data_IF_668471511332
#
_entry.id   IF_668471511332
#
_cell.length_a   1.000
_cell.length_b   1.000
_cell.length_c   1.000
_cell.angle_alpha   90.00
_cell.angle_beta   90.00
_cell.angle_gamma   90.00
#
_symmetry.space_group_name_H-M   'P 1'
#
loop_
_entity.id
_entity.type
_entity.pdbx_description
1 polymer ?
#
# COMPACT_ATOMS: atom_id res chain seq x y z
N UNK A 1 -10.97 27.03 -30.08
CA UNK A 1 -10.52 25.83 -28.56
C UNK A 1 -9.06 25.47 -28.27
N UNK A 2 -8.34 26.25 -28.91
CA UNK A 2 -6.58 26.91 -28.51
C UNK A 2 -6.47 27.11 -27.33
N UNK A 3 -7.13 28.70 -27.42
CA UNK A 3 -7.64 30.15 -26.68
C UNK A 3 -8.26 29.37 -25.29
N UNK A 4 -9.19 27.99 -25.40
CA UNK A 4 -9.96 28.02 -24.13
C UNK A 4 -8.92 26.93 -23.67
N UNK A 5 -8.45 25.72 -24.08
CA UNK A 5 -7.54 25.22 -23.52
C UNK A 5 -6.41 25.46 -22.78
N UNK A 6 -5.23 26.82 -23.65
CA UNK A 6 -4.48 27.54 -22.85
C UNK A 6 -5.04 28.16 -21.53
N UNK A 7 -6.38 28.91 -21.67
CA UNK A 7 -6.97 29.27 -20.14
C UNK A 7 -6.72 28.21 -19.02
N UNK A 8 -7.34 27.24 -19.88
CA UNK A 8 -7.72 26.26 -18.79
C UNK A 8 -6.48 25.51 -17.98
N UNK A 9 -5.33 25.41 -19.09
CA UNK A 9 -4.15 24.74 -18.36
C UNK A 9 -3.83 25.59 -17.44
N UNK A 10 -4.14 27.15 -17.25
CA UNK A 10 -3.39 28.13 -17.16
C UNK A 10 -3.69 28.08 -15.27
N UNK A 11 -4.98 28.11 -15.53
CA UNK A 11 -6.35 28.21 -14.37
C UNK A 11 -5.79 26.79 -13.06
N UNK A 12 -5.34 25.55 -14.39
CA UNK A 12 -5.32 24.55 -13.38
C UNK A 12 -4.02 24.99 -12.76
N UNK A 13 -3.04 25.03 -12.81
CA UNK A 13 -1.57 25.04 -12.84
C UNK A 13 -1.33 26.28 -11.88
N UNK A 14 -2.41 27.39 -11.82
CA UNK A 14 -2.36 28.43 -10.74
C UNK A 14 -3.33 28.47 -9.35
N UNK A 15 -4.57 27.26 -9.98
CA UNK A 15 -5.33 27.26 -8.74
C UNK A 15 -5.17 26.12 -8.24
N UNK A 16 -4.33 24.80 -8.71
CA UNK A 16 -4.16 23.88 -8.13
C UNK A 16 -3.16 23.32 -8.12
N UNK A 17 -2.11 22.97 -9.24
CA UNK A 17 -0.53 22.54 -8.79
C UNK A 17 0.13 22.93 -8.57
N UNK A 18 0.41 24.19 -8.41
CA UNK A 18 1.58 25.14 -7.35
C UNK A 18 1.04 25.19 -6.24
N UNK A 19 -0.39 25.33 -5.66
CA UNK A 19 -0.40 25.95 -4.07
C UNK A 19 -0.55 24.02 -3.54
N UNK A 20 -0.90 23.01 -4.48
CA UNK A 20 -0.76 21.77 -3.79
C UNK A 20 0.76 21.12 -3.73
N UNK A 21 1.42 21.62 -4.72
CA UNK A 21 2.57 21.31 -4.64
C UNK A 21 3.82 21.72 -3.98
N UNK A 22 3.51 23.10 -3.31
CA UNK A 22 3.90 23.74 -2.27
C UNK A 22 3.53 23.13 -0.78
N UNK A 23 2.35 23.05 -0.49
CA UNK A 23 1.72 22.70 0.60
C UNK A 23 2.09 20.93 0.73
N UNK A 24 2.38 20.61 -0.14
CA UNK A 24 2.81 19.00 -0.20
C UNK A 24 4.55 19.06 0.14
N UNK A 25 5.38 19.90 -0.26
CA UNK A 25 6.89 19.99 0.54
C UNK A 25 6.68 20.46 1.78
N UNK A 26 5.89 21.99 2.26
CA UNK A 26 5.42 22.24 3.24
C UNK A 26 5.41 21.42 4.39
N UNK A 27 4.55 20.32 4.10
CA UNK A 27 4.27 19.28 4.83
C UNK A 27 5.37 18.20 5.49
N UNK A 28 6.40 18.06 4.94
CA UNK A 28 7.29 16.90 4.68
C UNK A 28 9.23 17.27 4.48
N UNK A 29 8.94 18.30 4.15
CA UNK A 29 10.75 19.05 4.14
C UNK A 29 11.25 18.39 5.67
N UNK A 30 10.77 18.68 6.55
CA UNK A 30 11.49 18.73 8.02
C UNK A 30 11.91 16.98 8.50
N UNK A 31 10.92 16.40 7.81
CA UNK A 31 11.29 14.82 7.93
C UNK A 31 12.32 14.46 6.84
N UNK A 32 12.52 15.01 5.63
CA UNK A 32 13.49 14.64 4.91
C UNK A 32 15.04 15.47 4.83
N UNK A 33 15.15 16.92 5.57
CA UNK A 33 16.12 17.15 6.15
C UNK A 33 16.73 15.90 7.30
N UNK A 34 15.78 16.14 8.62
CA UNK A 34 15.87 15.22 9.34
C UNK A 34 16.46 13.75 9.12
N UNK A 35 16.21 13.16 7.85
CA UNK A 35 16.73 11.72 7.38
C UNK A 35 18.35 12.17 6.29
N UNK A 36 18.69 13.19 5.88
CA UNK A 36 19.52 13.63 5.50
C UNK A 36 20.69 14.42 6.73
N UNK A 37 20.04 14.53 8.14
CA UNK A 37 20.73 15.06 8.92
C UNK A 37 21.34 13.67 9.22
N UNK A 38 20.45 12.85 9.68
CA UNK A 38 20.90 11.53 10.16
C UNK A 38 21.58 10.92 9.73
N UNK A 39 21.31 10.60 8.25
CA UNK A 39 22.52 9.63 7.10
C UNK A 39 24.08 10.68 7.18
N UNK A 40 23.90 12.36 7.42
CA UNK A 40 25.21 12.67 7.18
C UNK A 40 26.00 12.42 8.30
N UNK A 41 25.38 11.96 9.80
CA UNK A 41 25.96 11.60 10.92
C UNK A 41 26.05 10.21 11.30
N UNK A 42 25.32 9.61 10.45
CA UNK A 42 25.69 8.49 10.36
C UNK A 42 26.74 7.57 9.55
N UNK A 43 27.53 8.45 8.70
CA UNK A 43 28.67 8.79 7.97
C UNK A 43 29.83 8.92 8.56
N UNK A 44 29.82 9.39 9.49
CA UNK A 44 30.87 9.87 10.65
C UNK A 44 31.06 8.99 11.21
N UNK A 45 32.12 8.53 10.91
CA UNK A 45 33.12 7.12 12.16
C UNK A 45 33.20 7.36 13.57
N UNK A 46 31.88 7.48 14.16
CA UNK A 46 31.31 7.43 15.35
C UNK A 46 31.31 6.02 16.12
N UNK A 47 31.10 5.59 17.43
CA UNK A 47 30.59 4.87 17.99
C UNK A 47 29.52 4.20 17.70
N UNK A 48 28.56 2.94 17.46
CA UNK A 48 27.51 2.60 17.31
C UNK A 48 26.38 3.10 17.90
N UNK A 49 26.51 2.90 19.00
CA UNK A 49 25.11 3.67 20.43
C UNK A 49 24.84 4.73 20.14
N UNK A 50 26.03 5.82 19.48
CA UNK A 50 25.40 7.08 19.03
C UNK A 50 24.63 7.13 17.81
N UNK A 51 25.02 6.37 16.74
CA UNK A 51 24.12 6.62 15.89
C UNK A 51 22.56 6.06 16.01
N UNK A 52 22.53 4.60 17.01
CA UNK A 52 20.98 4.40 17.55
C UNK A 52 20.55 5.64 18.04
N UNK A 53 21.04 6.28 19.48
CA UNK A 53 20.88 7.08 19.74
C UNK A 53 19.74 8.71 18.80
N UNK A 54 20.70 8.93 18.31
CA UNK A 54 20.89 9.91 16.74
C UNK A 54 19.21 9.19 16.48
N UNK A 55 19.15 8.40 15.51
CA UNK A 55 17.61 7.88 15.36
C UNK A 55 16.87 7.72 15.82
N UNK A 56 17.07 7.26 17.65
CA UNK A 56 15.73 7.38 18.39
C UNK A 56 15.36 8.78 18.99
N UNK A 57 16.45 9.96 18.72
CA UNK A 57 16.00 11.49 18.76
C UNK A 57 15.64 12.17 18.01
N UNK A 58 15.85 12.16 16.53
CA UNK A 58 15.34 12.28 15.62
C UNK A 58 13.82 11.51 15.22
N UNK A 59 13.78 10.31 15.30
CA UNK A 59 12.44 9.51 15.24
C UNK A 59 11.35 9.83 16.28
N UNK A 60 11.73 10.22 17.74
CA UNK A 60 10.94 11.16 18.48
C UNK A 60 10.82 12.72 18.22
N UNK A 61 11.27 12.98 17.84
CA UNK A 61 11.25 14.78 16.95
C UNK A 61 9.97 14.58 15.76
N UNK A 62 10.06 13.79 14.98
CA UNK A 62 9.46 13.32 13.81
C UNK A 62 7.98 12.81 14.32
N UNK A 63 8.16 12.32 15.29
CA UNK A 63 6.39 11.61 15.86
C UNK A 63 6.30 12.53 16.39
N UNK A 64 6.31 13.81 17.50
CA UNK A 64 6.24 14.76 17.69
C UNK A 64 5.47 16.18 16.71
N UNK A 65 6.79 16.03 15.99
CA UNK A 65 6.22 16.81 14.62
C UNK A 65 5.04 16.57 13.97
N UNK A 66 4.78 15.53 13.47
CA UNK A 66 3.59 15.34 12.85
C UNK A 66 2.53 14.59 13.65
N UNK A 67 2.23 14.26 15.34
CA UNK A 67 1.36 13.44 15.64
C UNK A 67 1.18 14.38 17.07
N UNK A 68 1.97 15.18 17.42
CA UNK A 68 1.82 16.64 18.60
C UNK A 68 2.25 15.71 19.98
N UNK A 69 1.65 15.49 21.23
CA UNK A 69 1.31 14.69 22.01
C UNK A 69 1.12 13.17 21.70
N UNK A 70 0.13 13.44 20.79
CA UNK A 70 -0.67 11.89 20.75
C UNK A 70 0.47 10.86 20.43
N UNK A 71 1.52 11.13 19.87
CA UNK A 71 2.78 10.36 19.41
C UNK A 71 3.02 9.21 20.79
N UNK A 72 2.64 9.39 21.92
CA UNK A 72 2.62 9.29 23.17
C UNK A 72 1.97 7.78 23.24
N UNK A 73 0.91 6.79 22.25
CA UNK A 73 0.43 6.01 21.78
C UNK A 73 1.46 4.98 20.98
N UNK A 74 2.09 5.53 20.39
CA UNK A 74 3.08 5.14 19.45
C UNK A 74 4.20 4.23 20.33
N UNK A 75 4.63 5.33 21.10
CA UNK A 75 5.57 4.86 22.38
C UNK A 75 5.14 4.05 23.03
N UNK A 76 3.92 3.98 23.83
CA UNK A 76 3.45 3.14 25.04
C UNK A 76 3.13 1.54 23.78
N UNK A 77 3.06 1.55 22.79
CA UNK A 77 2.79 0.30 21.84
C UNK A 77 4.85 -0.10 21.67
N UNK A 78 5.40 0.65 21.64
CA UNK A 78 6.71 0.37 21.39
C UNK A 78 7.22 -0.34 23.09
N UNK A 79 7.38 0.32 23.60
CA UNK A 79 7.64 -0.50 25.12
C UNK A 79 6.54 -1.76 25.41
N UNK A 80 5.55 -1.77 25.52
CA UNK A 80 4.85 -2.81 25.34
C UNK A 80 5.55 -4.26 24.36
N UNK A 81 5.75 -3.88 23.42
CA UNK A 81 6.30 -5.08 22.24
C UNK A 81 7.46 -4.84 22.92
N UNK A 82 8.64 -4.05 23.40
CA UNK A 82 10.55 -4.90 23.80
C UNK A 82 9.86 -5.09 25.52
N UNK A 83 8.63 -5.09 26.57
CA UNK A 83 8.48 -5.82 27.73
C UNK A 83 7.90 -7.28 27.41
N UNK A 84 7.06 -7.30 26.38
CA UNK A 84 7.15 -9.25 25.46
C UNK A 84 8.38 -9.87 24.89
N UNK A 85 8.81 -8.77 24.43
CA UNK A 85 9.91 -9.38 23.85
C UNK A 85 10.79 -10.03 24.33
N UNK A 86 11.10 -8.99 25.90
CA UNK A 86 12.15 -9.27 27.10
C UNK A 86 11.63 -10.30 27.54
N UNK A 87 10.41 -10.59 28.22
CA UNK A 87 9.58 -11.89 28.68
C UNK A 87 9.71 -12.97 27.98
N UNK A 88 9.59 -13.07 26.01
CA UNK A 88 9.59 -14.20 25.80
C UNK A 88 10.92 -14.83 25.47
N UNK A 89 11.95 -14.02 25.44
CA UNK A 89 13.68 -14.30 25.01
C UNK A 89 13.64 -15.40 25.17
N UNK A 90 13.34 -16.08 25.55
CA UNK A 90 13.40 -17.57 25.80
C UNK A 90 12.41 -18.98 25.39
N UNK A 91 11.50 -18.16 24.91
CA UNK A 91 10.41 -18.99 24.14
C UNK A 91 10.86 -18.93 22.88
N UNK A 92 9.91 -20.07 22.04
CA UNK A 92 9.51 -19.94 20.59
C UNK A 92 8.54 -20.00 20.35
N UNK A 93 8.17 -19.26 20.95
CA UNK A 93 6.29 -18.25 20.43
C UNK A 93 6.02 -16.73 20.88
N UNK A 94 7.70 -16.40 20.57
CA UNK A 94 7.59 -15.26 20.78
C UNK A 94 6.68 -13.96 19.97
N UNK A 95 7.27 -14.25 18.77
CA UNK A 95 6.47 -13.68 17.55
C UNK A 95 4.94 -14.02 17.62
N UNK A 96 4.68 -14.85 17.92
CA UNK A 96 2.86 -15.10 18.04
C UNK A 96 2.25 -14.80 19.41
N UNK A 97 3.08 -14.35 20.41
CA UNK A 97 2.25 -13.87 21.62
C UNK A 97 2.45 -12.21 21.56
N UNK A 98 3.61 -11.69 20.65
CA UNK A 98 3.83 -10.35 20.72
C UNK A 98 3.01 -9.82 19.48
N UNK A 99 2.48 -10.94 18.60
CA UNK A 99 1.63 -10.51 17.31
C UNK A 99 -0.02 -10.01 18.13
N UNK A 100 -0.32 -11.12 18.97
CA UNK A 100 -1.28 -11.38 19.35
C UNK A 100 -1.92 -10.03 20.63
N UNK A 101 -0.71 -9.71 21.54
CA UNK A 101 -0.40 -8.27 22.03
C UNK A 101 -0.47 -7.27 21.52
N UNK A 102 -0.14 -6.97 20.02
CA UNK A 102 -0.02 -6.29 19.62
C UNK A 102 -1.51 -5.81 18.73
N UNK A 103 -2.37 -6.93 18.27
CA UNK A 103 -3.56 -6.73 18.16
C UNK A 103 -4.85 -6.74 19.15
N UNK A 104 -4.23 -6.85 20.19
CA UNK A 104 -5.42 -6.21 21.19
C UNK A 104 -4.86 -4.90 21.49
N UNK A 105 -3.67 -4.85 21.51
CA UNK A 105 -3.53 -3.39 21.87
C UNK A 105 -3.93 -1.93 20.41
N UNK A 106 -3.91 -2.78 19.45
CA UNK A 106 -4.60 -1.73 18.31
C UNK A 106 -6.07 -1.50 17.90
N UNK A 107 -6.81 -2.82 18.50
CA UNK A 107 -8.63 -3.13 18.86
C UNK A 107 -8.82 -2.20 20.04
N UNK A 108 -7.72 -2.40 21.44
CA UNK A 108 -8.33 -1.34 22.16
C UNK A 108 -8.52 0.37 21.60
N UNK A 109 -7.42 0.69 21.33
CA UNK A 109 -7.13 1.61 20.69
C UNK A 109 -8.27 2.49 19.43
N UNK A 110 -8.91 1.41 19.07
CA UNK A 110 -9.83 1.91 17.83
C UNK A 110 -11.30 1.85 18.49
N UNK A 111 -11.25 0.95 19.29
CA UNK A 111 -12.69 0.56 20.17
C UNK A 111 -12.71 1.90 21.48
N UNK A 112 -12.10 2.14 22.51
CA UNK A 112 -12.05 2.39 23.52
C UNK A 112 -10.74 3.39 24.23
N UNK A 113 -9.62 3.49 23.59
CA UNK A 113 -8.73 4.34 24.04
C UNK A 113 -8.27 5.95 23.68
N UNK A 114 -8.88 6.26 22.36
CA UNK A 114 -8.81 7.53 22.17
C UNK A 114 -9.48 7.92 20.88
N UNK A 115 -9.99 9.08 20.74
CA UNK A 115 -10.96 9.93 19.28
C UNK A 115 -10.34 9.36 18.58
N UNK A 116 -11.67 8.84 17.49
CA UNK A 116 -11.33 8.40 16.14
C UNK A 116 -10.32 9.21 15.36
N UNK A 117 -10.20 10.29 15.25
CA UNK A 117 -9.86 11.14 14.62
C UNK A 117 -8.26 11.07 14.75
N UNK A 118 -7.97 11.24 15.78
CA UNK A 118 -6.70 11.36 16.58
C UNK A 118 -5.82 10.41 16.06
N UNK A 119 -6.59 8.97 16.73
CA UNK A 119 -6.33 7.46 16.58
C UNK A 119 -6.09 7.30 14.98
N UNK A 120 -6.74 7.97 13.90
CA UNK A 120 -6.43 7.16 12.26
C UNK A 120 -5.70 8.07 11.86
N UNK A 121 -5.30 9.58 12.43
CA UNK A 121 -3.85 10.50 11.85
C UNK A 121 -2.61 9.53 12.56
N UNK A 122 -2.74 9.14 13.64
CA UNK A 122 -1.26 8.22 13.89
C UNK A 122 -1.33 6.79 13.54
N UNK A 123 -2.53 6.10 12.97
CA UNK A 123 -2.76 4.58 12.35
C UNK A 123 -1.20 4.11 11.69
N UNK A 124 -1.14 4.66 10.64
CA UNK A 124 0.31 4.43 9.90
C UNK A 124 1.37 4.46 10.68
N UNK A 125 1.56 5.09 11.14
CA UNK A 125 3.15 4.69 12.63
C UNK A 125 2.76 4.00 13.40
N UNK A 126 1.53 3.30 14.08
CA UNK A 126 1.70 2.32 14.96
C UNK A 126 1.65 0.91 13.93
N UNK A 127 0.51 0.82 12.91
CA UNK A 127 0.72 -0.27 11.83
C UNK A 127 2.49 -0.40 11.65
N UNK A 128 3.51 0.55 11.32
CA UNK A 128 4.50 0.41 11.01
C UNK A 128 5.67 0.23 12.43
N UNK A 129 5.25 0.37 13.61
CA UNK A 129 6.20 -0.07 15.10
C UNK A 129 5.23 -1.44 14.89
N UNK A 130 4.22 -2.10 15.18
CA UNK A 130 3.53 -3.27 14.80
C UNK A 130 4.47 -3.88 14.23
N UNK A 131 4.48 -3.75 12.85
CA UNK A 131 5.26 -5.03 11.85
C UNK A 131 6.87 -5.25 12.16
N UNK A 132 7.28 -3.98 12.65
CA UNK A 132 9.21 -4.09 12.87
C UNK A 132 9.14 -5.04 14.20
N UNK A 133 8.12 -4.83 15.12
CA UNK A 133 8.45 -5.53 16.22
C UNK A 133 7.79 -7.15 16.17
N UNK A 134 6.87 -7.78 15.02
CA UNK A 134 6.19 -8.55 15.08
C UNK A 134 7.15 -9.60 14.33
N UNK A 135 8.05 -8.91 13.30
CA UNK A 135 9.31 -9.12 12.41
C UNK A 135 9.85 -9.56 13.55
N UNK A 136 10.63 -9.22 14.60
CA UNK A 136 11.73 -8.93 15.04
C UNK A 136 11.19 -9.93 15.92
N UNK A 137 10.38 -10.46 16.74
CA UNK A 137 9.87 -11.50 17.56
C UNK A 137 9.66 -12.85 16.54
N UNK A 138 9.18 -12.98 15.48
CA UNK A 138 9.71 -13.95 14.70
C UNK A 138 11.03 -14.58 14.11
N UNK A 139 11.35 -13.01 13.92
CA UNK A 139 13.49 -13.17 13.32
C UNK A 139 13.84 -14.52 14.32
N UNK A 140 13.93 -13.96 15.89
CA UNK A 140 14.01 -14.34 17.15
C UNK A 140 13.48 -16.08 17.10
N UNK A 141 12.45 -16.26 16.95
CA UNK A 141 12.40 -17.44 17.13
C UNK A 141 12.65 -18.39 16.21
N UNK A 142 12.84 -18.07 14.93
CA UNK A 142 13.51 -18.58 13.80
C UNK A 142 15.03 -19.01 14.15
N UNK A 143 15.33 -18.34 15.32
CA UNK A 143 16.95 -17.90 15.09
C UNK A 143 18.04 -17.47 13.96
N UNK A 144 16.94 -16.32 13.45
CA UNK A 144 17.90 -15.35 12.64
C UNK A 144 18.17 -13.95 12.65
N UNK A 145 17.64 -13.92 14.33
CA UNK A 145 18.60 -12.78 15.27
C UNK A 145 18.91 -13.52 16.37
N UNK A 146 20.34 -13.53 16.77
CA UNK A 146 20.87 -14.22 17.69
C UNK A 146 20.22 -14.32 19.38
N UNK A 147 19.85 -13.15 19.78
CA UNK A 147 19.27 -12.78 20.92
C UNK A 147 18.75 -11.04 20.73
N UNK A 148 17.71 -10.90 21.86
CA UNK A 148 16.76 -10.07 22.21
C UNK A 148 18.06 -8.77 21.79
N UNK A 149 17.75 -7.38 20.95
CA UNK A 149 18.54 -6.57 21.18
C UNK A 149 18.19 -5.34 22.32
N UNK A 150 19.41 -4.77 22.77
CA UNK A 150 19.83 -3.74 23.47
C UNK A 150 18.44 -3.02 23.43
N UNK A 151 17.76 -2.38 24.68
CA UNK A 151 16.73 -1.26 24.47
C UNK A 151 17.10 -0.14 23.62
N UNK A 152 18.22 0.67 23.52
CA UNK A 152 18.57 1.31 22.18
C UNK A 152 18.83 1.05 20.88
N UNK A 153 19.20 -0.09 20.76
CA UNK A 153 19.00 -0.83 19.36
C UNK A 153 17.84 -1.25 18.83
N UNK A 154 16.51 -1.58 19.60
CA UNK A 154 15.34 -1.37 19.73
C UNK A 154 14.43 -0.38 19.58
N UNK A 155 14.76 0.31 19.99
CA UNK A 155 13.67 1.72 20.37
C UNK A 155 14.59 2.72 18.50
N UNK A 156 16.05 2.50 18.42
CA UNK A 156 16.47 3.08 16.93
C UNK A 156 16.04 2.34 16.07
N UNK A 157 15.60 0.85 15.95
CA UNK A 157 15.27 0.29 14.92
C UNK A 157 13.60 0.98 14.76
N UNK A 158 12.93 0.73 15.87
CA UNK A 158 11.32 1.34 16.06
C UNK A 158 11.32 2.53 15.22
N UNK A 159 11.75 3.62 15.43
CA UNK A 159 12.00 4.54 15.64
C UNK A 159 12.99 5.28 14.63
N UNK A 160 13.59 4.46 13.69
CA UNK A 160 14.67 4.77 12.66
C UNK A 160 13.47 5.67 11.85
N UNK A 161 14.18 7.14 11.47
CA UNK A 161 13.65 8.27 10.81
C UNK A 161 13.28 7.95 9.30
N UNK A 162 14.14 7.52 8.91
CA UNK A 162 13.05 7.26 7.29
C UNK A 162 12.15 6.21 7.22
N UNK A 163 11.96 5.77 8.07
CA UNK A 163 10.44 4.78 8.12
C UNK A 163 9.50 4.93 8.91
N UNK A 164 9.94 5.59 10.26
CA UNK A 164 8.71 5.86 11.21
C UNK A 164 6.90 6.14 10.79
N UNK A 165 7.13 7.88 10.00
CA UNK A 165 6.32 8.16 9.50
C UNK A 165 5.35 7.72 8.40
N UNK A 166 6.07 7.95 7.28
CA UNK A 166 5.68 6.87 5.97
C UNK A 166 6.05 5.96 5.67
N UNK A 167 6.87 5.28 6.46
CA UNK A 167 8.06 4.71 6.02
C UNK A 167 7.36 2.91 5.54
N UNK A 168 8.30 2.34 4.54
CA UNK A 168 8.02 1.16 4.28
C UNK A 168 8.29 0.07 5.62
N UNK A 169 7.96 -0.99 5.32
CA UNK A 169 8.71 -2.00 6.62
C UNK A 169 9.86 -2.33 6.60
N UNK A 170 10.62 -2.44 7.43
CA UNK A 170 12.16 -3.06 6.94
C UNK A 170 12.40 -4.14 7.84
N UNK A 171 13.47 -4.82 7.49
CA UNK A 171 13.60 -5.90 8.88
C UNK A 171 14.72 -5.41 9.28
N UNK A 172 14.78 -5.52 10.76
CA UNK A 172 16.26 -5.57 11.71
C UNK A 172 17.45 -5.62 11.15
N UNK A 173 17.66 -6.32 10.51
CA UNK A 173 19.55 -6.10 9.55
C UNK A 173 19.33 -5.04 8.32
N UNK A 174 18.09 -4.92 7.79
CA UNK A 174 18.25 -3.79 7.00
C UNK A 174 18.38 -2.16 7.87
N UNK A 175 17.60 -2.41 8.61
CA UNK A 175 18.00 -1.17 9.20
C UNK A 175 19.45 -1.02 10.04
N UNK A 176 20.32 -2.56 10.24
CA UNK A 176 21.83 -2.68 10.92
C UNK A 176 22.70 -1.75 9.62
N UNK A 177 22.37 -2.05 8.50
CA UNK A 177 22.88 -2.03 7.17
C UNK A 177 22.76 -0.59 6.66
N UNK A 178 21.53 -0.41 7.26
CA UNK A 178 20.99 1.52 6.88
C UNK A 178 22.25 2.45 7.68
N UNK A 179 22.02 1.75 8.93
CA UNK A 179 23.28 2.53 9.61
C UNK A 179 24.64 2.74 9.62
N UNK A 180 25.35 1.12 9.47
CA UNK A 180 26.24 1.30 9.02
C UNK A 180 27.06 0.72 7.86
N UNK A 181 26.42 0.63 6.48
CA UNK A 181 27.20 -0.15 5.47
C UNK A 181 27.26 1.23 4.01
N UNK A 182 25.64 1.93 4.43
CA UNK A 182 25.34 2.35 2.98
C UNK A 182 26.48 3.12 2.29
N UNK A 183 26.47 3.58 0.97
CA UNK A 183 27.66 5.08 0.64
C UNK A 183 26.31 5.74 0.26
N UNK A 184 26.78 6.84 0.25
CA UNK A 184 26.32 8.25 -0.30
C UNK A 184 26.92 8.75 -1.49
N UNK A 185 26.66 8.07 -2.77
CA UNK A 185 26.78 8.04 -4.00
C UNK A 185 25.70 8.50 -5.10
N UNK A 186 26.25 8.93 -5.82
CA UNK A 186 25.53 9.00 -7.29
C UNK A 186 23.90 8.45 -7.57
N UNK A 187 24.55 7.28 -7.63
CA UNK A 187 22.70 6.30 -7.33
C UNK A 187 21.90 6.34 -6.22
N UNK A 188 22.42 6.86 -5.10
CA UNK A 188 21.48 7.10 -3.54
C UNK A 188 20.94 8.77 -4.32
N UNK A 189 21.86 9.60 -4.66
CA UNK A 189 20.89 10.64 -4.71
C UNK A 189 19.71 10.87 -5.88
N UNK A 190 20.51 10.15 -7.27
CA UNK A 190 19.25 9.73 -7.95
C UNK A 190 18.25 9.28 -7.70
N UNK A 191 18.39 8.46 -6.93
CA UNK A 191 17.03 7.63 -6.47
C UNK A 191 16.26 8.22 -5.49
N UNK A 192 16.79 9.27 -4.58
CA UNK A 192 16.14 9.90 -3.58
C UNK A 192 15.02 10.80 -4.66
N UNK A 193 16.13 11.60 -5.36
CA UNK A 193 15.37 12.78 -6.08
C UNK A 193 14.10 12.10 -7.55
N UNK A 194 14.74 10.97 -7.98
CA UNK A 194 13.73 10.52 -8.37
C UNK A 194 12.23 9.36 -7.94
N UNK A 195 12.48 9.38 -7.13
CA UNK A 195 11.48 8.91 -5.71
C UNK A 195 10.60 10.09 -5.38
N UNK A 196 11.18 11.28 -5.03
CA UNK A 196 10.80 12.66 -4.72
C UNK A 196 9.59 12.87 -5.58
N UNK A 197 10.32 12.98 -7.25
CA UNK A 197 9.80 13.64 -8.35
C UNK A 197 8.61 13.00 -8.55
N UNK A 198 8.44 11.56 -8.51
CA UNK A 198 7.42 10.34 -8.78
C UNK A 198 6.26 10.92 -7.29
N UNK A 199 6.66 10.89 -6.28
CA UNK A 199 5.67 11.54 -5.16
C UNK A 199 4.96 13.01 -5.45
N UNK A 200 5.31 13.55 -5.66
CA UNK A 200 5.18 14.85 -6.16
C UNK A 200 4.22 14.54 -6.89
N UNK A 201 4.39 14.08 -8.71
CA UNK A 201 4.01 13.67 -9.54
C UNK A 201 2.36 13.45 -9.15
N UNK A 202 2.73 11.74 -8.52
CA UNK A 202 1.34 11.39 -8.06
C UNK A 202 0.64 12.11 -7.28
N UNK A 203 0.45 13.22 -6.24
CA UNK A 203 0.11 14.09 -5.66
C UNK A 203 -0.38 14.75 -6.58
N UNK A 204 0.17 15.52 -7.31
CA UNK A 204 -0.78 16.22 -8.44
C UNK A 204 -1.47 15.59 -9.09
N UNK A 205 -1.47 14.42 -9.66
CA UNK A 205 -2.47 13.66 -10.24
C UNK A 205 -3.71 13.29 -9.80
N UNK A 206 -3.57 12.82 -8.42
CA UNK A 206 -4.78 12.53 -7.64
C UNK A 206 -5.67 13.79 -7.05
N UNK A 207 -4.86 14.70 -7.31
CA UNK A 207 -5.69 16.01 -6.20
C UNK A 207 -6.23 16.92 -7.12
N UNK A 208 -5.32 17.06 -8.33
CA UNK A 208 -5.64 18.33 -9.46
C UNK A 208 -5.80 17.52 -11.05
N UNK A 209 -5.39 16.27 -11.11
CA UNK A 209 -5.68 15.85 -12.67
C UNK A 209 -6.63 14.97 -13.04
N UNK A 210 -7.05 13.96 -12.09
CA UNK A 210 -7.86 12.93 -11.83
C UNK A 210 -9.22 14.26 -11.45
N UNK A 211 -9.72 14.90 -10.73
CA UNK A 211 -10.68 15.64 -10.53
C UNK A 211 -11.33 16.30 -11.14
N UNK A 212 -10.21 17.39 -12.04
CA UNK A 212 -10.11 18.14 -13.26
C UNK A 212 -10.13 17.58 -14.06
N UNK A 213 -9.27 16.11 -14.92
CA UNK A 213 -9.74 16.04 -16.07
C UNK A 213 -11.24 15.01 -16.78
N UNK A 214 -11.31 14.64 -15.80
CA UNK A 214 -12.54 13.85 -15.60
C UNK A 214 -14.13 14.26 -15.89
N UNK A 215 -14.11 15.71 -15.55
CA UNK A 215 -15.52 16.30 -15.83
C UNK A 215 -15.50 16.87 -16.98
N UNK A 216 -14.26 17.22 -17.77
CA UNK A 216 -14.34 17.57 -19.22
C UNK A 216 -14.48 16.21 -20.16
N UNK A 217 -14.05 15.19 -19.72
CA UNK A 217 -14.02 13.84 -20.31
C UNK A 217 -15.67 13.89 -20.55
N UNK A 218 -16.43 13.82 -19.30
CA UNK A 218 -17.77 13.49 -19.77
C UNK A 218 -18.85 14.23 -20.18
N UNK A 219 -18.71 15.52 -19.86
CA UNK A 219 -19.10 16.55 -21.41
C UNK A 219 -19.21 15.76 -22.68
N UNK A 220 -18.24 15.83 -23.17
CA UNK A 220 -17.44 15.13 -24.31
C UNK A 220 -18.13 14.37 -24.94
N UNK A 221 -18.40 13.22 -24.08
CA UNK A 221 -19.21 11.82 -24.04
C UNK A 221 -20.65 12.03 -24.35
N UNK A 222 -21.24 13.08 -23.62
CA UNK A 222 -22.75 13.70 -23.12
C UNK A 222 -23.02 14.37 -24.63
N UNK A 223 -22.29 14.77 -24.98
CA UNK A 223 -22.42 15.52 -26.53
C UNK A 223 -22.09 14.36 -27.52
N UNK A 224 -21.08 13.94 -28.07
CA UNK A 224 -20.99 12.95 -28.89
C UNK A 224 -22.38 11.59 -28.45
N UNK A 225 -22.58 11.42 -28.18
CA UNK A 225 -23.40 10.42 -28.16
C UNK A 225 -25.22 10.37 -28.44
N UNK A 226 -25.53 11.97 -28.23
CA UNK A 226 -26.81 12.34 -27.83
C UNK A 226 -27.85 12.13 -29.18
N UNK A 227 -27.27 11.44 -30.53
CA UNK A 227 -27.73 11.60 -31.73
C UNK A 227 -29.00 10.19 -31.69
N UNK A 228 -29.32 9.22 -31.06
CA UNK A 228 -29.95 8.31 -31.35
C UNK A 228 -31.23 7.51 -30.24
N UNK A 229 -32.31 7.43 -31.05
CA UNK A 229 -32.95 6.79 -29.96
C UNK A 229 -33.19 5.40 -29.67
N UNK A 230 -32.81 5.15 -28.18
CA UNK A 230 -34.02 3.71 -28.29
C UNK A 230 -33.42 3.14 -26.74
N UNK A 231 -34.78 2.20 -26.18
CA UNK A 231 -34.81 2.57 -24.66
C UNK A 231 -34.24 1.58 -23.83
N UNK A 232 -33.45 0.17 -24.80
CA UNK A 232 -32.21 -0.75 -24.63
C UNK A 232 -30.95 0.46 -24.26
N UNK A 233 -30.84 1.24 -24.61
CA UNK A 233 -29.21 2.22 -24.99
C UNK A 233 -29.41 3.49 -23.69
N UNK A 234 -31.08 3.40 -23.31
CA UNK A 234 -31.29 4.26 -21.98
C UNK A 234 -30.31 4.06 -20.42
N UNK A 235 -30.59 2.52 -20.32
CA UNK A 235 -29.88 1.91 -19.09
C UNK A 235 -28.74 2.12 -19.08
N UNK A 236 -27.93 1.62 -20.28
CA UNK A 236 -26.76 1.87 -20.70
C UNK A 236 -25.91 3.15 -20.39
N UNK A 237 -26.42 4.37 -20.87
CA UNK A 237 -26.70 5.92 -20.50
C UNK A 237 -26.65 6.39 -19.42
N UNK A 238 -27.13 5.75 -18.49
CA UNK A 238 -27.50 5.95 -17.06
C UNK A 238 -26.29 5.39 -16.49
N UNK A 239 -25.68 4.09 -16.67
CA UNK A 239 -24.53 3.24 -15.86
C UNK A 239 -23.11 4.04 -16.40
N UNK A 240 -23.12 4.02 -17.23
CA UNK A 240 -21.52 4.82 -17.84
C UNK A 240 -20.95 6.52 -17.35
N UNK A 241 -21.48 7.19 -17.20
CA UNK A 241 -21.13 8.18 -16.07
C UNK A 241 -21.14 7.72 -14.57
N UNK A 242 -21.36 7.05 -14.27
CA UNK A 242 -21.05 6.41 -12.97
C UNK A 242 -20.33 5.17 -12.86
N UNK A 243 -20.05 4.27 -13.36
CA UNK A 243 -18.64 4.11 -13.65
C UNK A 243 -17.64 4.64 -14.00
N UNK A 244 -17.35 5.45 -14.91
CA UNK A 244 -16.36 6.86 -14.66
C UNK A 244 -16.25 7.62 -13.61
N UNK A 245 -17.03 8.12 -12.86
CA UNK A 245 -17.20 8.80 -11.94
C UNK A 245 -16.28 7.68 -10.62
N UNK A 246 -16.77 6.55 -10.27
CA UNK A 246 -16.18 5.11 -9.63
C UNK A 246 -14.72 5.28 -10.27
N UNK A 247 -14.33 5.21 -11.33
CA UNK A 247 -13.02 5.21 -11.93
C UNK A 247 -12.33 6.60 -11.30
N UNK A 248 -12.87 7.60 -11.90
CA UNK A 248 -12.00 8.88 -11.15
C UNK A 248 -11.84 9.34 -9.96
N UNK A 249 -13.08 8.05 -8.97
CA UNK A 249 -12.69 7.99 -7.09
C UNK A 249 -11.62 7.04 -7.14
N UNK A 250 -11.75 5.77 -7.69
CA UNK A 250 -10.61 5.10 -7.46
C UNK A 250 -9.25 5.65 -7.66
N UNK A 251 -9.32 5.96 -8.76
CA UNK A 251 -7.75 6.98 -9.48
C UNK A 251 -7.17 7.99 -8.39
N UNK A 252 -8.02 8.46 -7.92
CA UNK A 252 -7.53 9.60 -7.17
C UNK A 252 -7.15 8.85 -5.88
N UNK A 253 -7.47 7.91 -5.22
CA UNK A 253 -7.30 6.99 -4.22
C UNK A 253 -6.15 6.21 -4.27
N UNK A 254 -5.71 5.64 -6.13
CA UNK A 254 -4.44 4.90 -6.12
C UNK A 254 -3.19 5.83 -6.30
N UNK A 255 -3.68 7.23 -7.00
CA UNK A 255 -1.98 8.01 -7.10
C UNK A 255 -2.12 8.76 -5.68
N UNK A 256 -2.99 8.83 -4.76
CA UNK A 256 -2.58 9.02 -2.76
C UNK A 256 -1.71 8.16 -2.78
N UNK A 257 -2.24 6.97 -2.77
CA UNK A 257 -1.37 5.81 -2.23
C UNK A 257 -0.55 5.75 -2.82
N UNK A 258 -0.20 6.13 -4.01
CA UNK A 258 1.54 6.32 -5.04
C UNK A 258 2.13 6.86 -4.60
N UNK A 259 1.89 8.24 -3.97
CA UNK A 259 2.40 9.62 -3.47
C UNK A 259 3.40 9.20 -1.74
N UNK A 260 2.06 8.61 -0.97
CA UNK A 260 2.58 7.98 0.17
C UNK A 260 4.01 7.14 -0.06
N UNK A 261 3.54 5.96 -0.89
CA UNK A 261 4.48 4.81 -1.21
C UNK A 261 6.04 5.57 -1.78
N UNK A 262 6.01 6.24 -2.86
CA UNK A 262 7.15 7.22 -3.16
C UNK A 262 7.43 8.15 -2.49
N UNK A 263 7.14 8.72 -1.86
CA UNK A 263 7.68 9.32 0.06
C UNK A 263 8.40 8.81 0.74
N UNK A 264 7.71 7.22 1.09
CA UNK A 264 8.33 6.38 1.87
C UNK A 264 9.77 5.92 1.37
N UNK A 265 9.77 5.79 -0.02
CA UNK A 265 11.09 5.51 -0.44
C UNK A 265 11.87 6.66 -0.19
N UNK A 266 11.38 7.65 -0.62
CA UNK A 266 12.26 8.63 -0.67
C UNK A 266 13.28 9.05 0.74
N UNK A 267 12.11 8.66 2.46
CA UNK A 267 12.68 9.09 3.02
C UNK A 267 13.52 7.35 4.08
N UNK A 268 13.24 6.98 3.29
CA UNK A 268 13.90 5.46 3.55
C UNK A 268 14.83 5.56 3.10
N UNK A 269 15.23 6.18 1.56
CA UNK A 269 16.51 5.80 0.66
C UNK A 269 17.10 7.30 1.49
N UNK A 270 16.57 8.37 1.42
CA UNK A 270 17.49 9.16 2.08
C UNK A 270 18.18 9.63 3.81
N UNK A 271 17.56 8.46 4.29
CA UNK A 271 18.10 8.24 5.54
C UNK A 271 18.64 6.81 5.60
N UNK A 272 19.39 5.98 4.50
CA UNK A 272 20.42 5.30 3.79
C UNK A 272 20.14 3.95 3.97
N UNK A 273 18.52 3.53 3.85
CA UNK A 273 17.80 2.31 3.81
C UNK A 273 17.54 1.71 2.41
N UNK A 274 16.90 0.77 2.21
CA UNK A 274 16.36 0.80 1.14
C UNK A 274 17.41 0.07 -0.26
N UNK A 275 18.76 -0.61 0.24
CA UNK A 275 19.28 -0.92 -0.97
C UNK A 275 19.66 -2.43 -1.22
N UNK A 276 20.13 -2.94 -1.95
CA UNK A 276 21.02 -4.43 -2.14
C UNK A 276 21.98 -4.54 -2.10
N UNK A 277 23.06 -5.64 -1.36
CA UNK A 277 24.27 -5.61 -2.38
C UNK A 277 24.16 -6.89 -3.32
N UNK A 278 24.93 -6.89 -4.06
CA UNK A 278 25.17 -7.71 -5.28
C UNK A 278 26.78 -7.69 -5.28
N UNK A 279 27.43 -8.57 -5.26
CA UNK A 279 29.53 -8.44 -5.48
C UNK A 279 29.67 -7.19 -5.22
N UNK A 280 29.36 -6.90 -4.43
CA UNK A 280 30.21 -5.49 -4.13
C UNK A 280 30.14 -4.34 -4.78
N UNK A 281 28.38 -4.76 -5.40
CA UNK A 281 28.07 -3.06 -5.92
C UNK A 281 26.61 -3.26 -5.24
N UNK A 282 26.64 -1.81 -4.50
CA UNK A 282 25.00 -0.86 -3.86
C UNK A 282 24.44 -0.70 -4.68
N UNK A 283 23.65 -1.39 -4.85
CA UNK A 283 21.83 -0.84 -5.71
C UNK A 283 20.72 -0.75 -4.97
N UNK A 284 20.14 0.78 -5.14
CA UNK A 284 19.68 1.31 -4.54
C UNK A 284 18.11 0.64 -5.34
N UNK A 285 17.44 -0.08 -4.95
CA UNK A 285 16.11 -0.88 -5.36
C UNK A 285 15.58 -1.22 -4.74
N UNK A 286 15.16 -0.10 -3.57
CA UNK A 286 13.48 -0.44 -2.54
C UNK A 286 12.30 0.09 -3.70
N UNK A 287 11.83 -0.49 -4.11
CA UNK A 287 10.25 -0.28 -4.60
C UNK A 287 9.20 -0.28 -3.57
N UNK A 288 8.40 0.26 -3.32
CA UNK A 288 7.14 0.74 -2.72
C UNK A 288 6.12 -0.35 -3.21
N UNK A 289 5.52 0.62 -4.68
CA UNK A 289 4.92 0.08 -5.54
C UNK A 289 5.08 0.01 -6.91
N UNK A 290 4.10 -0.24 -7.71
CA UNK A 290 4.26 -0.61 -9.10
C UNK A 290 3.42 -0.11 -9.93
N UNK A 291 2.64 1.28 -9.84
CA UNK A 291 1.29 1.64 -10.45
C UNK A 291 1.63 0.81 -11.82
N UNK A 292 2.02 0.68 -12.71
CA UNK A 292 1.88 0.33 -14.28
C UNK A 292 1.14 -1.21 -14.01
N UNK A 293 1.48 -1.83 -12.95
CA UNK A 293 0.94 -3.54 -12.89
C UNK A 293 -0.30 -3.25 -11.73
N UNK A 294 -0.55 -2.19 -11.40
CA UNK A 294 -2.28 -2.19 -10.83
C UNK A 294 -3.12 -1.17 -11.82
N UNK A 295 -2.38 -0.26 -12.28
CA UNK A 295 -3.45 0.80 -13.74
C UNK A 295 -3.75 -0.26 -14.78
N UNK A 296 -2.64 -0.84 -15.44
CA UNK A 296 -2.85 -1.48 -16.22
C UNK A 296 -2.15 -3.25 -15.67
N UNK A 297 -3.22 -3.97 -14.81
CA UNK A 297 -2.82 -5.47 -14.45
C UNK A 297 -3.06 -6.13 -15.48
N UNK A 298 -2.35 -7.08 -15.67
CA UNK A 298 -2.46 -8.59 -16.34
C UNK A 298 -3.23 -9.13 -15.33
N UNK A 299 -3.23 -8.94 -13.97
CA UNK A 299 -4.56 -10.35 -12.89
C UNK A 299 -4.51 -9.57 -11.36
N UNK A 300 -5.22 -9.80 -11.15
CA UNK A 300 -5.87 -9.25 -9.14
C UNK A 300 -4.60 -9.81 -8.63
N UNK A 301 -3.54 -11.09 -8.87
CA UNK A 301 -2.45 -11.35 -7.76
C UNK A 301 -1.35 -10.27 -7.84
N UNK A 302 -1.27 -9.87 -9.58
CA UNK A 302 -0.19 -8.81 -9.88
C UNK A 302 -0.22 -7.72 -8.88
N UNK A 303 -1.75 -7.46 -9.18
CA UNK A 303 -2.14 -5.76 -8.29
C UNK A 303 -1.64 -6.16 -7.12
N UNK A 304 -2.40 -7.14 -6.37
CA UNK A 304 -2.22 -7.08 -4.39
C UNK A 304 -0.62 -6.90 -4.14
N UNK A 305 0.45 -7.75 -4.98
CA UNK A 305 1.76 -8.07 -4.77
C UNK A 305 2.48 -6.67 -5.42
N UNK A 306 1.88 -5.54 -5.68
CA UNK A 306 2.35 -4.81 -6.66
C UNK A 306 1.86 -3.20 -5.71
N UNK A 307 1.21 -3.27 -4.82
CA UNK A 307 0.31 -1.90 -4.17
C UNK A 307 1.42 -1.44 -3.01
N UNK A 308 1.73 -2.28 -2.56
CA UNK A 308 2.80 -2.34 -1.01
C UNK A 308 3.83 -3.03 -1.04
N UNK A 309 4.58 -3.31 -1.54
CA UNK A 309 5.63 -4.49 -1.89
C UNK A 309 6.10 -5.24 -0.20
N UNK A 310 6.82 -4.07 0.35
CA UNK A 310 7.07 -4.28 1.85
C UNK A 310 6.46 -4.70 2.79
N UNK A 311 4.52 -4.52 2.66
CA UNK A 311 3.45 -4.96 3.24
C UNK A 311 2.77 -6.18 2.94
N UNK A 312 3.49 -6.41 1.91
CA UNK A 312 2.79 -8.10 1.07
C UNK A 312 3.44 -8.83 0.99
N UNK A 313 4.91 -8.42 1.07
CA UNK A 313 6.42 -9.41 1.69
C UNK A 313 6.12 -9.80 3.42
N UNK A 314 5.95 -9.04 3.94
CA UNK A 314 5.98 -8.84 5.60
C UNK A 314 4.64 -9.98 5.68
N UNK A 315 3.49 -9.83 5.36
CA UNK A 315 2.26 -10.95 5.55
C UNK A 315 2.24 -11.85 4.81
N UNK A 316 3.57 -12.22 3.62
CA UNK A 316 3.74 -13.66 3.08
C UNK A 316 4.63 -14.15 4.16
N UNK A 317 5.38 -13.66 4.42
CA UNK A 317 6.57 -14.16 5.41
C UNK A 317 6.55 -14.25 7.15
N UNK A 318 5.27 -13.80 7.56
CA UNK A 318 5.15 -14.00 9.14
C UNK A 318 3.35 -14.51 9.43
N UNK A 319 2.76 -13.98 8.04
CA UNK A 319 1.43 -15.06 8.39
C UNK A 319 0.66 -15.64 7.48
N UNK A 320 0.84 -15.60 5.91
CA UNK A 320 0.56 -16.38 4.93
C UNK A 320 1.44 -17.95 5.39
N UNK A 321 3.14 -17.52 4.98
CA UNK A 321 3.68 -19.37 5.27
C UNK A 321 3.51 -19.79 6.75
N UNK A 322 3.44 -18.95 7.80
CA UNK A 322 2.99 -19.67 8.87
C UNK A 322 1.26 -20.24 9.43
N UNK A 323 0.70 -20.01 7.75
CA UNK A 323 -0.76 -20.64 8.30
C UNK A 323 -1.14 -21.27 7.04
N UNK A 324 -0.54 -21.49 5.76
CA UNK A 324 -0.55 -22.15 5.15
C UNK A 324 -0.50 -23.85 4.85
N UNK A 325 -0.08 -23.92 6.39
CA UNK A 325 -0.55 -25.75 6.68
C UNK A 325 -2.26 -25.71 6.87
N UNK A 326 -2.63 -25.05 6.83
CA UNK A 326 -4.01 -24.87 7.07
C UNK A 326 -5.16 -25.30 5.61
N UNK A 327 -4.00 -25.34 4.48
CA UNK A 327 -4.63 -25.30 3.07
C UNK A 327 -4.68 -23.64 2.39
N UNK A 328 -4.42 -23.48 1.01
CA UNK A 328 -4.21 -22.01 0.34
C UNK A 328 -5.55 -21.40 0.78
N UNK A 329 -6.58 -21.79 0.44
CA UNK A 329 -8.05 -20.95 0.62
C UNK A 329 -8.19 -20.44 2.02
N UNK A 330 -7.82 -21.67 3.59
CA UNK A 330 -7.50 -20.80 4.77
C UNK A 330 -6.91 -19.47 5.01
N UNK A 331 -5.58 -20.23 4.62
CA UNK A 331 -4.14 -19.28 4.74
C UNK A 331 -4.35 -17.67 3.85
N UNK A 332 -5.00 -17.35 2.35
CA UNK A 332 -5.55 -16.62 2.24
C UNK A 332 -6.32 -15.91 2.93
N UNK A 333 -7.33 -15.98 3.46
CA UNK A 333 -8.59 -15.37 4.41
C UNK A 333 -7.73 -15.42 5.38
N UNK A 334 -7.04 -15.96 6.20
CA UNK A 334 -6.46 -15.63 7.36
C UNK A 334 -5.10 -14.10 6.90
N UNK A 335 -5.11 -14.42 5.97
CA UNK A 335 -3.97 -12.82 5.53
C UNK A 335 -4.35 -12.12 5.11
N UNK A 336 -5.49 -12.11 4.61
CA UNK A 336 -6.15 -10.43 4.29
C UNK A 336 -7.45 -10.35 5.90
N UNK A 337 -7.38 -11.03 6.60
CA UNK A 337 -7.65 -10.83 7.75
C UNK A 337 -7.48 -9.95 8.84
N UNK A 338 -5.78 -10.58 8.59
CA UNK A 338 -4.70 -9.91 9.50
C UNK A 338 -4.74 -8.67 8.75
N UNK A 339 -4.40 -8.38 7.47
CA UNK A 339 -4.02 -7.02 6.84
C UNK A 339 -5.52 -6.42 7.27
N UNK A 340 -6.75 -6.76 7.16
CA UNK A 340 -7.62 -5.69 7.45
C UNK A 340 -7.73 -4.94 9.40
N UNK A 341 -7.36 -6.20 10.17
CA UNK A 341 -7.19 -5.66 11.60
C UNK A 341 -5.81 -4.90 11.34
N UNK A 342 -4.75 -5.07 10.81
CA UNK A 342 -3.84 -4.18 10.88
C UNK A 342 -4.40 -2.77 10.67
N UNK A 343 -5.21 -2.71 9.88
CA UNK A 343 -5.79 -1.12 9.43
C UNK A 343 -7.02 -0.79 10.10
N UNK A 344 -7.25 -1.69 11.49
CA UNK A 344 -8.54 -1.30 12.16
C UNK A 344 -9.79 -1.82 12.16
N UNK A 345 -10.90 -1.56 12.65
CA UNK A 345 -12.23 -1.94 12.64
C UNK A 345 -12.89 -1.52 11.42
N UNK A 346 -11.97 -0.93 10.48
CA UNK A 346 -13.08 0.14 9.60
C UNK A 346 -13.81 -0.64 8.83
N UNK A 347 -15.18 -0.56 8.82
CA UNK A 347 -16.23 -1.92 7.55
C UNK A 347 -15.87 -1.69 6.34
N UNK A 348 -15.89 -0.21 5.71
CA UNK A 348 -15.34 -0.34 4.76
C UNK A 348 -13.86 -1.15 3.58
N UNK A 349 -12.72 -0.55 4.49
CA UNK A 349 -11.49 -1.46 4.01
C UNK A 349 -11.41 -2.81 4.38
N UNK A 350 -12.24 -3.50 5.93
CA UNK A 350 -12.10 -4.85 5.43
C UNK A 350 -13.46 -5.13 4.82
N UNK A 351 -14.26 -4.80 4.55
CA UNK A 351 -14.78 -5.34 2.96
C UNK A 351 -14.38 -5.51 1.76
N UNK A 352 -13.65 -4.23 1.59
CA UNK A 352 -12.43 -4.18 0.03
C UNK A 352 -11.68 -5.43 0.34
N UNK A 353 -10.48 -5.42 1.14
CA UNK A 353 -9.57 -6.23 1.38
C UNK A 353 -10.26 -7.10 1.60
N UNK A 354 -11.30 -7.97 2.41
CA UNK A 354 -11.54 -9.39 2.12
C UNK A 354 -12.15 -9.77 0.67
N UNK A 355 -13.04 -8.67 -0.18
CA UNK A 355 -13.56 -9.08 -1.42
C UNK A 355 -12.42 -8.89 -1.94
N UNK A 356 -11.07 -8.06 -2.36
CA UNK A 356 -10.49 -8.38 -2.91
C UNK A 356 -9.74 -9.75 -2.83
N UNK A 357 -9.84 -10.42 -1.44
CA UNK A 357 -8.85 -11.75 -1.30
C UNK A 357 -9.56 -12.75 -2.07
N UNK A 358 -10.74 -12.92 -1.96
CA UNK A 358 -11.64 -13.58 -2.59
C UNK A 358 -11.40 -13.35 -4.36
N UNK A 359 -11.95 -12.58 -5.09
CA UNK A 359 -11.29 -12.14 -5.95
C UNK A 359 -10.00 -12.48 -6.65
N UNK A 360 -9.55 -12.34 -5.89
CA UNK A 360 -7.82 -12.96 -6.35
C UNK A 360 -7.56 -14.40 -6.40
N UNK A 361 -8.25 -14.99 -5.13
CA UNK A 361 -8.51 -16.45 -5.36
C UNK A 361 -9.53 -16.88 -6.56
N UNK A 362 -10.33 -16.66 -6.74
CA UNK A 362 -11.33 -16.92 -7.49
C UNK A 362 -11.06 -16.84 -9.49
N UNK A 363 -9.56 -15.89 -9.55
CA UNK A 363 -9.37 -15.31 -11.25
C UNK A 363 -8.28 -16.86 -10.80
N UNK A 364 -7.49 -16.58 -9.73
CA UNK A 364 -6.00 -17.49 -9.82
C UNK A 364 -6.64 -19.02 -9.89
N UNK A 365 -8.07 -19.36 -9.57
CA UNK A 365 -8.05 -20.90 -9.79
C UNK A 365 -8.48 -21.19 -11.16
N UNK A 366 -9.50 -20.09 -11.76
CA UNK A 366 -10.05 -20.00 -12.56
C UNK A 366 -8.95 -20.07 -13.69
N UNK A 367 -7.55 -19.21 -13.70
CA UNK A 367 -6.69 -19.19 -14.93
C UNK A 367 -6.12 -20.55 -14.69
N UNK A 368 -5.59 -21.56 -13.26
CA UNK A 368 -4.92 -22.08 -13.84
C UNK A 368 -5.51 -23.54 -14.03
N UNK A 369 -6.88 -23.39 -14.14
CA UNK A 369 -8.07 -24.43 -14.28
C UNK A 369 -7.59 -24.26 -16.15
N UNK A 370 -8.24 -23.29 -16.57
CA UNK A 370 -8.00 -23.16 -17.62
C UNK A 370 -7.14 -23.28 -18.84
N UNK A 371 -5.98 -22.83 -18.04
CA UNK A 371 -4.54 -22.97 -18.53
C UNK A 371 -4.06 -24.21 -18.55
N UNK A 372 -4.66 -24.81 -17.50
CA UNK A 372 -4.43 -26.62 -18.06
C UNK A 372 -5.69 -27.38 -19.22
N UNK A 373 -6.52 -26.85 -19.10
CA UNK A 373 -7.59 -27.58 -20.20
C UNK A 373 -7.20 -26.91 -21.87
N UNK A 374 -6.73 -25.71 -22.36
CA UNK A 374 -6.27 -25.17 -23.04
C UNK A 374 -4.91 -25.33 -23.37
N UNK A 375 -4.12 -26.05 -22.33
CA UNK A 375 -2.29 -25.93 -22.71
C UNK A 375 -2.11 -24.48 -23.24
N UNK A 376 -2.69 -23.34 -22.64
CA UNK A 376 -2.18 -22.08 -22.52
C UNK A 376 -1.44 -21.05 -21.73
N UNK A 377 -0.86 -20.20 -21.99
CA UNK A 377 -0.70 -19.08 -21.05
C UNK A 377 -0.99 -17.91 -20.31
N UNK A 378 -2.15 -18.43 -19.52
CA UNK A 378 -3.16 -17.45 -19.31
C UNK A 378 -3.23 -17.39 -17.66
N UNK A 379 -2.28 -18.19 -17.03
CA UNK A 379 -1.39 -17.76 -15.63
C UNK A 379 -1.49 -16.43 -14.92
N UNK A 380 -1.64 -16.14 -14.41
CA UNK A 380 -1.60 -14.92 -13.62
C UNK A 380 0.04 -14.37 -13.66
N UNK A 381 0.83 -15.02 -13.50
CA UNK A 381 2.06 -13.99 -13.74
C UNK A 381 2.14 -14.34 -15.46
N UNK A 382 3.52 -13.95 -16.10
CA UNK A 382 3.61 -13.32 -17.32
C UNK A 382 4.68 -15.10 -17.45
N UNK A 383 4.48 -15.28 -18.74
CA UNK A 383 5.07 -16.66 -19.42
C UNK A 383 6.12 -16.57 -18.71
N UNK A 384 7.10 -17.53 -18.70
CA UNK A 384 8.26 -17.63 -18.11
C UNK A 384 9.11 -18.57 -19.16
N UNK A 385 10.39 -18.25 -19.19
CA UNK A 385 11.00 -19.07 -20.37
C UNK A 385 10.86 -20.76 -19.94
N UNK A 386 10.59 -21.32 -18.59
CA UNK A 386 10.41 -22.50 -18.64
C UNK A 386 9.09 -23.18 -18.46
N UNK A 387 7.97 -22.57 -19.38
CA UNK A 387 6.50 -22.50 -19.28
C UNK A 387 6.43 -23.91 -20.58
N UNK A 388 5.53 -24.64 -20.17
CA UNK A 388 5.10 -26.35 -20.24
C UNK A 388 4.09 -25.99 -21.32
N UNK A 389 3.73 -25.11 -21.06
CA UNK A 389 2.03 -24.52 -22.26
C UNK A 389 2.44 -24.74 -23.83
N UNK A 390 1.62 -25.75 -24.53
CA UNK A 390 1.61 -25.24 -26.12
C UNK A 390 1.46 -23.84 -26.74
N UNK A 391 0.81 -23.41 -26.02
CA UNK A 391 -0.11 -21.62 -26.43
C UNK A 391 0.76 -20.53 -25.32
N UNK A 392 1.60 -20.33 -25.54
CA UNK A 392 2.82 -19.31 -24.77
C UNK A 392 2.33 -17.44 -25.46
N UNK A 393 2.24 -17.04 -26.60
CA UNK A 393 2.36 -15.85 -26.98
C UNK A 393 0.92 -15.41 -28.12
N UNK A 394 0.72 -16.69 -28.73
CA UNK A 394 -0.43 -16.51 -29.24
C UNK A 394 -1.48 -15.29 -29.45
N UNK A 395 -1.55 -14.85 -30.73
CA UNK A 395 -2.58 -14.00 -30.45
C UNK A 395 -3.75 -14.18 -29.43
N UNK A 396 -4.97 -15.20 -29.65
CA UNK A 396 -5.63 -15.48 -28.87
C UNK A 396 -5.10 -15.64 -27.47
N UNK A 397 -3.99 -16.22 -26.84
CA UNK A 397 -3.95 -16.16 -25.61
C UNK A 397 -3.63 -14.36 -24.94
N UNK A 398 -2.66 -13.77 -25.86
CA UNK A 398 -2.98 -12.33 -25.53
C UNK A 398 -4.15 -11.47 -25.32
N UNK A 399 -5.16 -12.17 -26.18
CA UNK A 399 -6.88 -11.37 -26.01
C UNK A 399 -7.25 -11.97 -24.86
N UNK A 400 -7.03 -13.48 -24.16
CA UNK A 400 -7.30 -13.69 -22.78
C UNK A 400 -7.00 -13.36 -21.52
N UNK A 401 -5.59 -12.75 -21.92
CA UNK A 401 -5.27 -12.35 -20.59
C UNK A 401 -5.74 -10.76 -20.98
N UNK A 402 -5.58 -10.02 -21.87
CA UNK A 402 -6.09 -8.89 -22.08
C UNK A 402 -7.47 -9.00 -21.33
N UNK A 403 -8.64 -9.70 -21.77
CA UNK A 403 -9.72 -9.53 -20.76
C UNK A 403 -9.97 -10.10 -19.63
N UNK A 404 -8.94 -10.45 -18.87
CA UNK A 404 -8.77 -10.75 -17.71
C UNK A 404 -8.09 -10.15 -16.95
N UNK A 405 -7.17 -8.86 -17.76
CA UNK A 405 -6.50 -7.61 -16.92
C UNK A 405 -7.74 -6.93 -17.31
N UNK A 406 -8.42 -6.91 -17.96
CA UNK A 406 -9.80 -5.85 -18.46
C UNK A 406 -10.58 -5.77 -17.16
N UNK A 407 -10.96 -7.43 -16.64
CA UNK A 407 -11.54 -7.68 -15.95
C UNK A 407 -11.33 -7.38 -14.64
N UNK A 408 -9.88 -7.35 -14.40
CA UNK A 408 -9.15 -7.07 -13.08
C UNK A 408 -9.41 -5.29 -12.67
N UNK A 409 -9.25 -4.91 -13.89
CA UNK A 409 -9.24 -3.03 -13.80
C UNK A 409 -10.60 -2.67 -13.16
N UNK A 410 -11.92 -3.55 -13.85
CA UNK A 410 -13.35 -3.52 -13.74
C UNK A 410 -13.48 -3.72 -12.10
N UNK A 411 -13.10 -4.57 -11.73
CA UNK A 411 -13.08 -5.09 -10.04
C UNK A 411 -12.36 -4.05 -9.62
N UNK A 412 -11.48 -3.54 -10.07
CA UNK A 412 -10.49 -2.78 -8.80
C UNK A 412 -11.09 -1.14 -8.74
N UNK A 413 -12.10 -0.86 -10.06
CA UNK A 413 -12.66 0.24 -10.44
C UNK A 413 -13.55 0.30 -9.45
N UNK A 414 -14.61 -0.94 -9.39
CA UNK A 414 -15.43 -1.07 -7.89
C UNK A 414 -15.38 -0.86 -6.71
N UNK A 415 -13.90 -1.75 -6.76
CA UNK A 415 -13.74 -1.41 -4.76
C UNK A 415 -12.65 0.13 -4.77
N UNK A 416 -12.49 0.28 -5.23
CA UNK A 416 -11.85 1.83 -5.23
C UNK A 416 -12.79 2.71 -5.03
N UNK A 417 -14.15 2.89 -5.60
CA UNK A 417 -15.16 3.93 -5.31
C UNK A 417 -16.03 4.03 -4.44
N UNK A 418 -15.15 3.17 -3.18
CA UNK A 418 -15.72 3.90 -1.99
C UNK A 418 -14.56 4.99 -1.16
N UNK A 419 -13.63 5.44 -1.93
CA UNK A 419 -12.86 6.16 -1.12
C UNK A 419 -12.89 7.37 -1.60
N UNK A 420 -14.33 8.26 -1.95
CA UNK A 420 -13.90 9.42 -1.93
C UNK A 420 -13.34 10.89 -1.64
N UNK A 421 -12.72 10.99 -2.13
CA UNK A 421 -11.68 12.28 -1.51
C UNK A 421 -12.37 13.59 -0.86
N UNK A 422 -14.13 13.89 -1.12
CA UNK A 422 -14.27 14.82 -0.42
C UNK A 422 -15.03 14.32 0.62
N UNK A 423 -14.80 14.51 1.88
CA UNK A 423 -15.25 14.50 3.07
C UNK A 423 -14.42 14.81 4.27
N UNK A 424 -13.70 15.65 4.41
CA UNK A 424 -13.03 16.19 5.91
C UNK A 424 -14.36 16.75 7.14
N UNK A 425 -15.56 16.12 6.44
CA UNK A 425 -16.71 16.36 7.09
C UNK A 425 -17.45 14.52 7.20
N UNK A 426 -16.70 13.27 7.48
CA UNK A 426 -17.11 12.09 7.34
C UNK A 426 -16.15 11.70 7.59
N UNK A 427 -14.91 12.18 8.33
CA UNK A 427 -14.44 11.14 9.59
C UNK A 427 -14.34 11.48 11.01
N UNK A 428 -15.89 12.24 11.03
CA UNK A 428 -15.89 12.68 12.30
C UNK A 428 -16.93 11.37 13.19
N UNK A 429 -17.62 10.55 11.77
CA UNK A 429 -18.39 9.66 11.73
C UNK A 429 -17.79 8.31 11.03
N UNK A 430 -16.97 7.41 11.13
CA UNK A 430 -16.31 6.63 10.40
C UNK A 430 -17.49 5.78 9.60
N UNK A 431 -17.14 5.93 8.06
CA UNK A 431 -18.21 5.35 7.10
C UNK A 431 -18.77 4.51 7.26
N UNK A 432 -19.69 5.19 7.55
CA UNK A 432 -21.07 4.21 8.42
C UNK A 432 -21.31 2.82 7.27
N UNK A 433 -21.74 1.60 8.00
CA UNK A 433 -21.78 0.78 6.34
C UNK A 433 -22.75 0.41 5.69
N UNK A 434 -23.86 1.37 6.04
CA UNK A 434 -25.03 1.89 4.70
C UNK A 434 -24.40 3.11 4.12
N UNK A 435 -23.37 3.68 3.77
CA UNK A 435 -22.79 4.21 3.03
C UNK A 435 -22.09 3.32 1.93
N UNK A 436 -21.42 2.91 2.45
CA UNK A 436 -19.97 1.11 1.41
C UNK A 436 -21.24 0.29 1.04
N UNK A 437 -22.66 0.20 1.59
CA UNK A 437 -23.74 -0.53 0.79
C UNK A 437 -24.22 0.09 -0.02
N UNK A 438 -24.66 1.45 -0.04
CA UNK A 438 -25.69 2.44 -0.50
C UNK A 438 -24.68 2.30 -2.26
N UNK A 439 -22.94 2.67 -1.71
CA UNK A 439 -22.25 2.84 -3.13
C UNK A 439 -21.82 1.66 -4.13
N UNK A 440 -22.25 0.22 -3.27
CA UNK A 440 -21.76 -0.95 -3.99
C UNK A 440 -23.25 -1.26 -4.77
N UNK A 441 -24.59 -1.30 -3.94
CA UNK A 441 -25.73 -1.02 -4.94
C UNK A 441 -26.08 0.02 -5.89
N UNK A 442 -25.46 1.17 -6.02
CA UNK A 442 -25.51 2.42 -6.88
C UNK A 442 -24.78 1.62 -8.13
N UNK A 443 -23.93 0.80 -7.74
CA UNK A 443 -23.33 -0.47 -9.07
C UNK A 443 -23.96 -1.60 -9.48
N UNK A 444 -25.18 -1.88 -8.71
CA UNK A 444 -25.84 -3.25 -8.93
C UNK A 444 -24.80 -4.41 -8.62
N UNK A 445 -24.23 -4.22 -7.39
CA UNK A 445 -22.95 -5.32 -6.99
C UNK A 445 -22.33 -5.79 -7.53
N UNK A 446 -22.08 -5.51 -8.71
CA UNK A 446 -21.47 -5.96 -10.26
C UNK A 446 -20.51 -7.12 -10.10
N UNK A 447 -19.25 -6.22 -9.73
CA UNK A 447 -17.88 -7.19 -9.42
C UNK A 447 -18.10 -8.12 -8.58
N UNK A 448 -19.13 -8.20 -7.37
CA UNK A 448 -19.27 -9.55 -6.31
C UNK A 448 -19.90 -10.41 -7.23
N UNK A 449 -21.17 -10.37 -8.27
CA UNK A 449 -21.80 -11.07 -9.03
C UNK A 449 -21.09 -11.89 -9.95
N UNK A 450 -20.26 -10.54 -10.69
CA UNK A 450 -19.06 -11.57 -11.88
C UNK A 450 -18.12 -12.47 -11.21
N UNK A 451 -17.77 -12.07 -9.74
CA UNK A 451 -17.41 -12.71 -9.42
C UNK A 451 -17.57 -14.39 -8.73
N UNK A 452 -18.92 -14.70 -8.41
CA UNK A 452 -19.63 -15.57 -7.99
C UNK A 452 -20.14 -16.71 -8.93
N UNK A 453 -20.26 -15.50 -10.36
CA UNK A 453 -20.24 -16.36 -11.51
C UNK A 453 -18.82 -16.83 -12.12
N UNK A 454 -17.84 -16.42 -12.06
CA UNK A 454 -16.16 -16.82 -12.56
C UNK A 454 -16.43 -17.94 -11.78
N UNK A 455 -16.67 -17.99 -10.13
CA UNK A 455 -16.61 -19.34 -9.23
C UNK A 455 -17.20 -20.21 -9.33
N UNK A 456 -18.54 -20.40 -9.82
CA UNK A 456 -19.29 -21.39 -10.40
C UNK A 456 -19.13 -21.78 -12.20
N UNK A 457 -18.71 -20.84 -12.85
CA UNK A 457 -18.27 -21.17 -13.67
C UNK A 457 -16.69 -21.99 -13.51
N UNK A 458 -15.77 -21.73 -12.44
CA UNK A 458 -14.66 -22.56 -12.34
C UNK A 458 -15.24 -24.25 -11.90
N UNK A 459 -16.14 -24.33 -11.36
CA UNK A 459 -16.70 -24.93 -10.66
C UNK A 459 -16.99 -26.44 -11.38
N UNK A 460 -17.66 -25.78 -12.56
CA UNK A 460 -18.66 -26.36 -13.34
C UNK A 460 -17.84 -27.39 -14.34
N UNK A 461 -16.72 -26.86 -14.85
CA UNK A 461 -15.33 -26.99 -15.60
C UNK A 461 -14.56 -27.92 -15.07
#
# INVERSE_FOLDING_TARGET
>A
MEEHQATFLTQLLHSCVLPTTVQGLEAIWALLLLCLLIRAYCRLSVPPWTKHLCCVAAGFFSLYHFFSLNMVWVVLLSLMCYVILFLCRHSSVCGVCLSVTVLIYLLMGEMHMVDAVNWHKMRGAQMIVAMKAISLGFDMDRGLVPGLPSPLQFMGYIYFVGTIIFGPWTSYHQYLNAIDSAPMDWPWCKKSLISLTKSICCLVVSTCLAPYLFPYIIPIYRLGFLNKKGKKRRKIRARLPRWLNAYQTALSFHFSSYFVGFLSETSCTLAGGGYSEEKDHVKWDMDVSHPLNIEVPRSMVEVVTSWNIPMSRWLNTYVFKNTVQLGTFPAILVTYAASALLHGLSFHLGAVLLSLGLVTYTEHVLRKKLAGVFSACILSRRCQPDCQHRHKQTVWVRLANLCFGALTLFHLTYLGSLFETDSESLEEEGYNMAHTIAMWSSLDWASHWVTAACLLFYKLI
#
